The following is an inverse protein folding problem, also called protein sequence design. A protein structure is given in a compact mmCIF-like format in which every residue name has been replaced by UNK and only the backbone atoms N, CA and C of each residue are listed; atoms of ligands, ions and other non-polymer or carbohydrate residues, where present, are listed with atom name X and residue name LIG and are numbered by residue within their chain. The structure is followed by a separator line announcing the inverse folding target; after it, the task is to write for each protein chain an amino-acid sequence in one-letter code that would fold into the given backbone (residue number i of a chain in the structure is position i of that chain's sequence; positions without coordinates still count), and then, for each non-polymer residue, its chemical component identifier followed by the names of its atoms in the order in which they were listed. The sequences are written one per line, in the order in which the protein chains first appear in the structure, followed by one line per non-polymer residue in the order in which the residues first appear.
data_IF_250591156354
#
_entry.id   IF_250591156354
#
_cell.length_a   1.000
_cell.length_b   1.000
_cell.length_c   1.000
_cell.angle_alpha   90.00
_cell.angle_beta   90.00
_cell.angle_gamma   90.00
#
_symmetry.space_group_name_H-M   'P 1'
#
loop_
_entity.id
_entity.type
_entity.pdbx_description
1 polymer ?
#
# COMPACT_ATOMS: atom_id res chain seq x y z
N UNK A 1 -16.58 -2.99 12.38
CA UNK A 1 -17.58 -3.50 11.35
C UNK A 1 -18.56 -4.01 12.01
N UNK A 2 -19.42 -4.31 11.35
CA UNK A 2 -21.07 -4.51 11.52
C UNK A 2 -20.68 -6.31 12.03
N UNK A 3 -19.76 -6.36 11.55
CA UNK A 3 -18.90 -7.75 11.55
C UNK A 3 -18.68 -8.41 12.83
N UNK A 4 -18.02 -7.55 13.30
CA UNK A 4 -16.94 -7.54 14.80
C UNK A 4 -17.46 -6.73 15.58
N UNK A 5 -18.63 -5.68 15.88
CA UNK A 5 -18.61 -5.12 16.59
C UNK A 5 -18.44 -4.18 17.21
N UNK A 6 -17.39 -3.38 16.39
CA UNK A 6 -16.45 -2.25 16.17
C UNK A 6 -16.93 -1.32 15.87
N UNK A 7 -16.25 -0.22 15.97
CA UNK A 7 -16.76 1.22 15.04
C UNK A 7 -15.83 1.42 13.84
N UNK A 8 -15.91 2.08 12.77
CA UNK A 8 -14.92 1.99 11.48
C UNK A 8 -13.87 2.45 12.21
N UNK A 9 -13.47 3.66 13.02
CA UNK A 9 -12.62 3.96 13.45
C UNK A 9 -11.56 2.65 14.38
N UNK A 10 -12.14 2.16 15.10
CA UNK A 10 -11.32 1.02 15.71
C UNK A 10 -11.11 0.17 14.70
N UNK A 11 -11.75 0.00 13.52
CA UNK A 11 -11.44 -1.28 12.50
C UNK A 11 -10.15 -0.42 11.20
N UNK A 12 -10.34 0.55 11.32
CA UNK A 12 -8.94 1.63 10.86
C UNK A 12 -7.75 1.29 11.34
N UNK A 13 -7.90 1.57 13.01
CA UNK A 13 -6.63 1.39 13.66
C UNK A 13 -6.41 0.34 13.94
N UNK A 14 -7.05 -1.05 13.77
CA UNK A 14 -6.46 -2.22 14.15
C UNK A 14 -5.76 -3.08 12.61
N UNK A 15 -6.58 -2.48 11.77
CA UNK A 15 -5.77 -2.58 10.54
C UNK A 15 -4.40 -1.98 9.94
N UNK A 16 -4.04 -0.37 10.08
CA UNK A 16 -3.29 0.13 10.21
C UNK A 16 -2.08 -0.84 11.48
N UNK A 17 -2.51 -1.17 12.71
CA UNK A 17 -1.07 -1.56 13.68
C UNK A 17 -1.26 -3.18 13.03
N UNK A 18 -1.29 -3.98 11.58
CA UNK A 18 -0.67 -5.52 11.24
C UNK A 18 0.06 -4.60 9.66
N UNK A 19 0.23 -3.65 9.63
CA UNK A 19 1.02 -2.74 8.25
C UNK A 19 2.06 -2.54 9.06
N UNK A 20 3.00 -2.81 8.93
CA UNK A 20 4.56 -2.51 9.05
C UNK A 20 4.66 -0.74 9.37
N UNK A 21 4.43 -0.46 7.65
CA UNK A 21 4.15 0.91 8.02
C UNK A 21 3.28 1.78 8.46
N UNK A 22 2.85 1.37 9.52
CA UNK A 22 1.82 1.60 10.64
C UNK A 22 0.58 2.68 10.05
N UNK A 23 0.30 2.52 8.79
CA UNK A 23 -0.64 3.37 8.35
C UNK A 23 -0.86 3.05 6.84
N UNK A 24 -2.20 3.31 6.38
CA UNK A 24 -2.81 3.67 5.22
C UNK A 24 -1.71 4.53 4.14
N UNK A 25 -1.58 3.54 2.67
CA UNK A 25 -0.52 4.48 2.05
C UNK A 25 -2.16 5.06 1.46
N UNK A 26 -1.15 6.52 0.91
CA UNK A 26 -2.11 7.72 0.35
C UNK A 26 -2.04 7.33 -1.25
N UNK A 27 -3.04 7.91 -1.69
CA UNK A 27 -3.41 7.92 -3.33
C UNK A 27 -2.69 8.89 -4.50
N UNK A 28 -1.96 9.83 -3.19
CA UNK A 28 -0.79 10.67 -3.98
C UNK A 28 0.50 9.65 -3.95
N UNK A 29 0.70 8.94 -2.96
CA UNK A 29 2.27 7.87 -2.81
C UNK A 29 1.65 6.86 -4.04
N UNK A 30 0.69 5.87 -4.74
CA UNK A 30 0.23 5.34 -5.50
C UNK A 30 0.27 5.96 -6.67
N UNK A 31 -0.22 7.50 -7.12
CA UNK A 31 -0.27 8.43 -7.95
C UNK A 31 1.59 8.60 -8.65
N UNK A 32 2.14 9.30 -7.57
CA UNK A 32 3.64 9.32 -8.00
C UNK A 32 3.98 8.07 -8.08
N UNK A 33 4.52 6.79 -7.56
CA UNK A 33 5.07 5.75 -8.07
C UNK A 33 4.30 5.61 -9.55
N UNK A 34 2.74 5.54 -9.61
CA UNK A 34 2.48 5.20 -11.29
C UNK A 34 3.23 6.73 -12.10
N UNK A 35 3.24 7.74 -11.60
CA UNK A 35 3.89 8.60 -12.92
C UNK A 35 5.38 8.18 -12.91
N UNK A 36 5.81 7.93 -12.00
CA UNK A 36 7.70 7.40 -12.20
C UNK A 36 7.91 6.21 -13.50
N UNK A 37 6.83 5.21 -12.61
CA UNK A 37 6.86 4.04 -13.83
C UNK A 37 6.09 4.64 -15.64
N UNK A 38 5.51 5.80 -15.72
CA UNK A 38 5.38 6.73 -17.39
C UNK A 38 6.67 7.25 -17.68
N UNK A 39 7.95 7.27 -16.68
CA UNK A 39 8.40 8.40 -17.23
C UNK A 39 9.52 8.09 -17.77
N UNK A 40 10.71 9.02 -18.89
CA UNK A 40 11.99 8.36 -19.28
C UNK A 40 12.58 7.17 -18.32
N UNK A 41 12.68 7.83 -17.07
CA UNK A 41 13.83 7.17 -16.25
C UNK A 41 12.85 5.75 -16.39
N UNK A 42 12.03 5.23 -16.42
CA UNK A 42 11.69 3.73 -16.23
C UNK A 42 11.66 2.74 -17.38
N UNK A 43 12.60 3.30 -18.51
CA UNK A 43 12.51 2.31 -19.81
C UNK A 43 12.95 1.65 -19.66
N UNK A 44 13.48 0.89 -18.59
CA UNK A 44 14.23 -0.60 -18.17
C UNK A 44 12.84 -1.39 -17.70
N UNK A 45 12.21 -0.67 -17.22
CA UNK A 45 11.65 -1.35 -15.62
C UNK A 45 10.30 -2.08 -16.57
N UNK A 46 10.16 -3.35 -17.08
CA UNK A 46 8.58 -4.17 -18.02
C UNK A 46 8.32 -5.58 -17.59
N UNK A 47 7.45 -5.56 -17.46
CA UNK A 47 6.60 -7.18 -16.64
C UNK A 47 6.90 -6.97 -15.37
N UNK A 48 7.46 -5.64 -14.84
CA UNK A 48 6.94 -5.94 -13.19
C UNK A 48 5.82 -5.69 -12.58
N UNK A 49 6.05 -6.58 -11.23
CA UNK A 49 4.56 -6.02 -10.77
C UNK A 49 5.21 -5.37 -9.21
N UNK A 50 4.88 -4.48 -8.86
CA UNK A 50 5.58 -3.27 -8.00
C UNK A 50 4.19 -3.35 -6.48
N UNK A 51 4.35 -4.16 -5.90
CA UNK A 51 3.71 -4.42 -4.67
C UNK A 51 3.61 -3.07 -3.67
N UNK A 52 2.70 -1.99 -3.85
CA UNK A 52 2.99 -1.26 -2.67
C UNK A 52 1.92 -1.08 -1.46
N UNK A 53 2.57 -2.11 -0.54
CA UNK A 53 1.90 -2.21 0.45
C UNK A 53 1.69 -1.64 2.10
N UNK A 54 2.79 -1.20 2.02
CA UNK A 54 3.59 -0.92 3.87
C UNK A 54 3.77 -1.87 4.03
N UNK A 55 4.61 -3.28 3.31
CA UNK A 55 4.87 -4.58 4.49
C UNK A 55 3.73 -5.07 4.52
N UNK A 56 2.68 -4.96 4.25
CA UNK A 56 1.47 -5.90 4.47
C UNK A 56 1.96 -7.59 4.06
N UNK A 57 2.49 -7.29 3.30
CA UNK A 57 2.99 -8.72 2.35
C UNK A 57 5.06 -8.77 3.10
N UNK A 58 4.92 -9.57 4.02
CA UNK A 58 6.42 -9.85 4.46
C UNK A 58 7.01 -11.30 4.03
N UNK A 59 7.36 -11.54 2.53
CA UNK A 59 8.06 -12.27 2.10
C UNK A 59 8.57 -11.94 0.70
N UNK A 60 9.90 -13.19 0.67
CA UNK A 60 10.75 -12.68 -0.12
C UNK A 60 10.50 -13.23 -2.06
N UNK A 61 10.46 -12.94 -2.64
CA UNK A 61 10.09 -13.02 -4.07
C UNK A 61 11.20 -13.39 -4.89
#
# INVERSE_FOLDING_TARGET
SKAQGISMDEAKAQRCAGIPAGRYGTAEEFGAACAFLCSQHAGFIVGQNLLLDGGGVNSTM
#
